data_IF_464589243874
#
_entry.id   IF_464589243874
#
_cell.length_a   1.000
_cell.length_b   1.000
_cell.length_c   1.000
_cell.angle_alpha   90.00
_cell.angle_beta   90.00
_cell.angle_gamma   90.00
#
_symmetry.space_group_name_H-M   'P 1'
#
loop_
_entity.id
_entity.type
_entity.pdbx_description
1 polymer ?
#
# COMPACT_ATOMS: atom_id res chain seq x y z
N UNK A 1 34.94 2.19 9.27
CA UNK A 1 33.38 3.02 8.69
C UNK A 1 32.68 1.67 8.29
N UNK A 2 31.84 1.06 8.94
CA UNK A 2 31.31 -0.01 8.54
C UNK A 2 29.53 0.75 8.06
N UNK A 3 29.31 0.31 6.84
CA UNK A 3 28.32 0.80 6.40
C UNK A 3 27.13 -0.27 6.99
N UNK A 4 26.09 -0.04 7.68
CA UNK A 4 24.63 -0.35 8.35
C UNK A 4 23.67 -0.40 6.88
N UNK A 5 23.74 -1.96 6.42
CA UNK A 5 22.86 -1.95 5.46
C UNK A 5 21.25 -2.01 6.32
N UNK A 6 20.69 -0.47 5.72
CA UNK A 6 19.00 -0.60 5.84
C UNK A 6 18.28 -1.77 5.38
N UNK A 7 18.43 -3.27 5.64
CA UNK A 7 17.58 -3.71 5.33
C UNK A 7 15.91 -3.63 6.17
N UNK A 8 15.24 -2.84 5.31
CA UNK A 8 13.77 -2.45 5.73
C UNK A 8 12.82 -4.06 6.18
N UNK A 9 13.48 -4.68 7.03
CA UNK A 9 12.43 -6.04 7.35
C UNK A 9 11.17 -5.23 7.48
N UNK A 10 10.54 -6.21 7.42
CA UNK A 10 9.01 -6.05 7.96
C UNK A 10 8.92 -5.52 9.49
N UNK A 11 7.99 -4.57 9.94
CA UNK A 11 8.29 -3.92 11.02
C UNK A 11 7.32 -4.88 11.74
N UNK A 12 7.97 -4.91 13.03
CA UNK A 12 7.69 -5.66 14.24
C UNK A 12 6.44 -6.10 14.77
N UNK A 13 5.31 -5.03 14.14
CA UNK A 13 3.77 -4.71 14.53
C UNK A 13 2.87 -5.30 13.67
N UNK A 14 3.92 -5.49 12.14
CA UNK A 14 3.26 -6.27 11.24
C UNK A 14 3.02 -7.81 11.28
N UNK A 15 3.89 -8.44 12.53
CA UNK A 15 3.93 -9.95 12.50
C UNK A 15 2.71 -10.66 13.04
N UNK A 16 1.88 -9.59 13.71
CA UNK A 16 0.73 -9.69 14.77
C UNK A 16 -0.48 -10.23 13.89
N UNK A 17 -0.33 -9.51 12.51
CA UNK A 17 -1.39 -9.58 11.29
C UNK A 17 -2.07 -11.14 10.87
N UNK A 18 -2.85 -11.47 11.68
CA UNK A 18 -3.49 -12.82 11.36
C UNK A 18 -3.75 -13.56 9.87
N UNK A 19 -4.00 -12.18 9.15
CA UNK A 19 -3.95 -12.14 7.68
C UNK A 19 -3.03 -11.86 6.91
N UNK A 20 -1.32 -12.11 7.46
CA UNK A 20 -0.09 -11.42 6.57
C UNK A 20 0.09 -11.78 5.46
N UNK A 21 -0.30 -12.99 4.91
CA UNK A 21 0.09 -13.67 3.55
C UNK A 21 -0.57 -13.31 3.03
N UNK A 22 -2.35 -13.43 3.08
CA UNK A 22 -2.90 -12.70 2.56
C UNK A 22 -2.70 -11.28 1.71
N UNK A 23 -2.77 -10.73 3.02
CA UNK A 23 -2.48 -9.04 2.99
C UNK A 23 -0.88 -9.01 2.03
N UNK A 24 0.16 -9.47 1.93
CA UNK A 24 0.87 -9.90 1.06
C UNK A 24 0.95 -9.99 -0.53
N UNK A 25 0.16 -10.88 -0.98
CA UNK A 25 -0.63 -11.86 -1.89
C UNK A 25 -1.22 -10.29 -2.35
N UNK A 26 -2.59 -9.65 -1.75
CA UNK A 26 -2.86 -8.87 -2.15
C UNK A 26 -2.08 -6.96 -2.79
N UNK A 27 -1.15 -6.87 -1.64
CA UNK A 27 0.20 -6.01 -1.95
C UNK A 27 0.78 -6.07 -2.78
N UNK A 28 0.89 -7.72 -3.57
CA UNK A 28 1.97 -7.83 -4.66
C UNK A 28 0.97 -7.81 -6.20
N UNK A 29 -0.12 -7.89 -5.90
CA UNK A 29 -1.06 -7.92 -6.85
C UNK A 29 -0.98 -5.90 -7.23
N UNK A 30 -1.57 -5.77 -6.40
CA UNK A 30 -2.11 -4.10 -6.48
C UNK A 30 -0.59 -2.85 -7.23
N UNK A 31 0.65 -3.67 -6.26
CA UNK A 31 1.93 -3.03 -6.84
C UNK A 31 1.81 -3.50 -8.31
N UNK A 32 1.86 -4.40 -8.68
CA UNK A 32 2.11 -4.89 -10.51
C UNK A 32 1.22 -4.45 -11.34
N UNK A 33 -0.17 -3.56 -10.62
CA UNK A 33 -1.01 -3.03 -11.53
C UNK A 33 -0.26 -1.28 -11.19
N UNK A 34 -0.34 -1.34 -10.46
CA UNK A 34 0.09 0.86 -10.09
C UNK A 34 1.73 0.45 -11.00
N UNK A 35 2.68 -0.24 -10.58
CA UNK A 35 3.50 -0.08 -11.40
C UNK A 35 3.37 0.03 -13.45
N UNK A 36 2.70 -0.93 -13.43
CA UNK A 36 1.76 -1.31 -14.69
C UNK A 36 1.43 0.31 -15.60
N UNK A 37 0.24 1.30 -14.35
CA UNK A 37 -0.41 2.19 -14.68
C UNK A 37 0.94 3.07 -14.59
N UNK A 38 1.46 3.68 -13.86
CA UNK A 38 2.64 4.50 -14.10
C UNK A 38 3.65 4.36 -15.02
N UNK A 39 4.11 2.99 -15.76
CA UNK A 39 4.62 2.80 -16.78
C UNK A 39 3.50 3.41 -18.04
N UNK A 40 2.89 3.55 -18.04
CA UNK A 40 1.87 3.70 -19.21
C UNK A 40 1.94 5.20 -19.35
N UNK A 41 1.40 5.88 -17.90
CA UNK A 41 1.57 7.03 -18.04
C UNK A 41 2.81 8.28 -18.15
N UNK A 42 4.00 7.42 -17.31
CA UNK A 42 5.08 7.47 -18.20
C UNK A 42 5.71 7.39 -19.68
N UNK A 43 5.23 6.66 -20.30
CA UNK A 43 5.27 6.17 -21.81
C UNK A 43 4.84 7.36 -22.26
N UNK A 44 3.39 7.86 -21.99
CA UNK A 44 3.34 8.64 -22.71
C UNK A 44 3.56 10.17 -22.56
N UNK A 45 3.85 10.31 -21.11
CA UNK A 45 4.86 11.86 -20.95
C UNK A 45 6.13 11.81 -21.56
N UNK A 46 6.84 10.65 -21.57
CA UNK A 46 8.27 10.87 -22.37
C UNK A 46 7.84 10.36 -24.12
N UNK A 47 6.89 9.97 -24.44
CA UNK A 47 6.76 9.98 -25.89
C UNK A 47 7.18 8.46 -26.60
N UNK A 48 7.94 7.73 -25.61
CA UNK A 48 8.36 6.50 -25.89
C UNK A 48 7.76 5.03 -25.15
N UNK A 49 8.13 4.20 -25.48
CA UNK A 49 7.96 3.25 -24.65
C UNK A 49 9.05 2.70 -23.53
N UNK A 50 8.49 2.88 -22.26
CA UNK A 50 9.60 2.96 -21.13
C UNK A 50 9.48 1.43 -20.72
N UNK A 51 10.53 1.24 -20.25
CA UNK A 51 10.77 -0.36 -19.76
C UNK A 51 10.25 -0.48 -18.57
N UNK A 52 9.75 -1.97 -18.09
CA UNK A 52 9.09 -2.14 -16.59
C UNK A 52 9.98 -1.80 -15.71
N UNK A 53 11.71 -2.10 -15.67
CA UNK A 53 12.41 -1.78 -14.87
C UNK A 53 12.61 -0.63 -14.85
N UNK A 54 12.67 0.51 -15.73
CA UNK A 54 12.87 1.69 -15.20
C UNK A 54 11.95 2.49 -14.46
N UNK A 55 9.76 2.06 -14.76
CA UNK A 55 8.96 2.32 -14.04
C UNK A 55 9.03 1.85 -12.99
N UNK A 56 9.25 0.82 -12.56
CA UNK A 56 9.52 0.15 -11.22
C UNK A 56 10.76 1.19 -10.36
N UNK A 57 11.66 0.95 -10.89
CA UNK A 57 12.43 1.78 -10.35
C UNK A 57 12.15 3.30 -9.79
N UNK A 58 11.12 4.08 -10.52
CA UNK A 58 10.81 5.68 -10.46
C UNK A 58 9.74 4.95 -9.57
N UNK A 59 8.86 4.23 -9.56
CA UNK A 59 7.37 4.15 -9.04
C UNK A 59 7.87 3.80 -7.43
N UNK A 60 9.17 2.95 -7.33
CA UNK A 60 9.76 3.04 -6.28
C UNK A 60 10.41 3.98 -5.35
N UNK A 61 10.74 4.67 -6.15
CA UNK A 61 11.39 5.86 -5.35
C UNK A 61 10.47 7.12 -5.01
N UNK A 62 9.25 7.16 -6.02
CA UNK A 62 8.11 8.46 -5.73
C UNK A 62 7.12 7.78 -4.55
N UNK A 63 6.05 7.00 -5.26
CA UNK A 63 4.90 6.45 -5.05
C UNK A 63 4.72 5.04 -4.06
N UNK A 64 6.00 4.33 -3.72
CA UNK A 64 6.00 2.87 -2.95
C UNK A 64 4.92 3.22 -1.66
N UNK A 65 5.59 4.30 -0.79
CA UNK A 65 5.62 4.32 0.25
C UNK A 65 3.96 4.70 0.73
N UNK A 66 3.54 5.69 0.12
CA UNK A 66 2.41 5.82 0.22
C UNK A 66 1.13 5.32 -0.66
N UNK A 67 1.66 4.78 -1.12
CA UNK A 67 0.28 3.46 -1.91
C UNK A 67 0.80 1.95 -1.20
N UNK A 68 1.64 1.42 -0.64
CA UNK A 68 1.50 0.90 0.69
C UNK A 68 0.83 0.68 2.06
N UNK A 69 0.92 1.82 2.34
CA UNK A 69 0.26 2.19 3.39
C UNK A 69 -1.49 2.39 2.92
N UNK A 70 -1.65 2.90 1.76
CA UNK A 70 -3.04 2.80 1.01
C UNK A 70 -3.58 1.74 0.85
N UNK A 71 -2.93 0.41 0.37
CA UNK A 71 -3.47 -0.69 0.02
C UNK A 71 -3.34 -1.77 1.04
N UNK A 72 -2.55 -1.45 2.25
CA UNK A 72 -2.79 -1.92 3.60
C UNK A 72 -4.32 -1.54 4.47
N UNK A 73 -4.89 -0.16 4.05
CA UNK A 73 -5.76 0.15 4.73
C UNK A 73 -6.97 -0.17 4.29
N UNK A 74 -6.90 -0.26 2.49
CA UNK A 74 -7.71 -1.03 1.85
C UNK A 74 -8.32 -1.96 2.04
N UNK A 75 -6.79 -3.29 1.91
CA UNK A 75 -7.31 -4.54 2.35
C UNK A 75 -7.99 -4.85 3.70
N UNK A 76 -7.49 -4.17 4.56
CA UNK A 76 -7.84 -4.66 6.41
C UNK A 76 -9.39 -3.85 6.53
N UNK A 77 -9.51 -2.90 5.96
CA UNK A 77 -10.77 -2.05 5.99
C UNK A 77 -12.08 -2.71 5.13
N UNK A 78 -11.47 -3.54 3.85
CA UNK A 78 -12.74 -4.13 3.35
C UNK A 78 -12.47 -5.17 2.60
N UNK A 79 -11.46 -5.93 2.70
CA UNK A 79 -10.93 -7.65 2.12
C UNK A 79 -10.84 -8.09 2.47
N UNK A 80 -10.17 -7.99 4.39
CA UNK A 80 -9.50 -8.92 5.42
C UNK A 80 -10.69 -9.49 5.56
N UNK A 81 -10.63 -11.10 5.56
CA UNK A 81 -11.73 -11.78 6.18
C UNK A 81 -11.57 -12.15 7.47
N UNK A 82 -10.50 -11.79 8.73
CA UNK A 82 -10.06 -11.22 9.73
C UNK A 82 -10.22 -9.87 10.33
N UNK A 83 -10.78 -9.06 9.58
CA UNK A 83 -11.09 -7.53 9.66
C UNK A 83 -11.27 -7.45 11.34
N UNK A 84 -12.46 -8.30 11.69
CA UNK A 84 -13.16 -8.37 13.08
C UNK A 84 -11.94 -8.67 14.18
N UNK A 85 -10.83 -9.00 14.06
CA UNK A 85 -10.18 -9.45 14.82
C UNK A 85 -8.46 -8.49 14.51
N UNK A 86 -8.78 -7.39 14.11
CA UNK A 86 -7.25 -6.76 13.23
C UNK A 86 -7.43 -5.59 13.81
N UNK A 87 -6.79 -5.11 15.04
CA UNK A 87 -6.40 -4.02 15.73
C UNK A 87 -6.58 -2.74 14.26
N UNK A 88 -5.62 -2.90 13.70
CA UNK A 88 -5.91 -1.99 12.52
C UNK A 88 -7.10 -1.62 12.09
N UNK A 89 -7.52 -2.52 11.05
CA UNK A 89 -8.98 -2.21 10.41
C UNK A 89 -9.85 -1.84 11.60
N UNK A 90 -10.06 -2.14 12.91
CA UNK A 90 -10.79 -1.46 13.75
C UNK A 90 -10.11 0.02 13.81
N UNK A 91 -8.95 -0.05 14.00
CA UNK A 91 -8.85 1.49 14.00
C UNK A 91 -8.91 2.85 12.61
N UNK A 92 -9.43 1.64 11.73
CA UNK A 92 -9.37 2.38 10.92
C UNK A 92 -10.86 2.58 10.22
N UNK A 93 -11.43 1.48 10.71
CA UNK A 93 -13.31 1.47 10.91
C UNK A 93 -13.89 2.76 11.70
N UNK A 94 -13.25 2.59 12.84
CA UNK A 94 -13.19 4.23 14.32
C UNK A 94 -13.29 5.15 13.54
N UNK A 95 -11.91 5.78 13.14
CA UNK A 95 -11.93 6.66 12.59
C UNK A 95 -12.78 7.39 11.43
N UNK A 96 -13.98 6.36 10.94
CA UNK A 96 -14.57 6.69 9.41
C UNK A 96 -15.82 6.71 10.60
N UNK A 97 -16.10 5.88 12.31
CA UNK A 97 -17.12 6.83 12.60
C UNK A 97 -17.04 8.00 13.35
N UNK A 98 -15.66 8.65 13.70
CA UNK A 98 -15.50 9.86 14.01
C UNK A 98 -15.66 11.23 13.05
N UNK A 99 -15.83 10.68 11.22
CA UNK A 99 -16.54 11.73 11.04
C UNK A 99 -18.04 12.34 11.09
N UNK A 100 -18.34 13.54 12.79
CA UNK A 100 -19.49 13.73 12.80
C UNK A 100 -20.53 14.11 11.40
N UNK A 101 -21.13 13.62 10.82
CA UNK A 101 -22.41 14.28 10.04
C UNK A 101 -22.93 15.57 10.95
N UNK A 102 -21.95 16.77 10.26
CA UNK A 102 -22.44 18.25 10.90
C UNK A 102 -23.19 18.49 9.71
N UNK A 103 -24.76 18.14 10.10
CA UNK A 103 -25.82 18.99 9.64
C UNK A 103 -25.19 20.22 9.27
N UNK A 104 -25.50 19.96 7.93
CA UNK A 104 -25.90 21.61 7.23
C UNK A 104 -27.10 21.97 7.86
N UNK A 105 -27.28 22.55 8.67
CA UNK A 105 -28.85 23.64 9.54
C UNK A 105 -28.63 25.15 8.54
#
# INVERSE_FOLDING_TARGET
MKKKTNTSGVSESSLQCAGIHELIDWEIVQYRRAVGDHRLDLSKAEGRCVAWQDAEQDFNSHDLAAMGEKWRVEYCGLICPQRNKCLTALHFLHSRKTEPLHKVG
#
